data_IF_823170342353
#
_entry.id   IF_823170342353
#
_cell.length_a   1.000
_cell.length_b   1.000
_cell.length_c   1.000
_cell.angle_alpha   90.00
_cell.angle_beta   90.00
_cell.angle_gamma   90.00
#
_symmetry.space_group_name_H-M   'P 1'
#
loop_
_entity.id
_entity.type
_entity.pdbx_description
1 polymer ?
#
# COMPACT_ATOMS: atom_id res chain seq x y z
N UNK A 1 -22.64 8.25 19.14
CA UNK A 1 -22.54 6.77 18.61
C UNK A 1 -22.05 7.51 17.20
N UNK A 2 -20.69 7.86 17.40
CA UNK A 2 -20.25 8.04 15.87
C UNK A 2 -20.10 6.84 14.65
N UNK A 3 -20.63 7.20 13.70
CA UNK A 3 -20.70 6.53 12.38
C UNK A 3 -19.25 5.95 12.74
N UNK A 4 -19.20 4.91 13.18
CA UNK A 4 -17.44 4.28 12.62
C UNK A 4 -17.59 4.13 10.98
N UNK A 5 -16.43 4.54 10.75
CA UNK A 5 -15.73 5.30 9.60
C UNK A 5 -15.56 3.97 8.89
N UNK A 6 -16.05 2.93 8.01
CA UNK A 6 -15.51 1.80 7.60
C UNK A 6 -14.77 1.96 7.02
N UNK A 7 -13.43 1.22 6.65
CA UNK A 7 -12.31 0.61 5.43
C UNK A 7 -12.79 -0.85 4.89
N UNK A 8 -12.77 -0.99 4.08
CA UNK A 8 -12.80 -2.22 3.46
C UNK A 8 -11.67 -2.78 2.39
N UNK A 9 -10.47 -3.65 2.75
CA UNK A 9 -9.89 -3.81 1.32
C UNK A 9 -10.40 -5.11 0.76
N UNK A 10 -10.49 -5.00 -0.47
CA UNK A 10 -10.92 -6.48 -1.42
C UNK A 10 -9.70 -6.72 -1.91
N UNK A 11 -9.20 -7.90 -1.76
CA UNK A 11 -8.17 -8.54 -2.43
C UNK A 11 -8.17 -9.39 -3.61
N UNK A 12 -7.28 -8.62 -4.49
CA UNK A 12 -7.34 -9.83 -5.92
C UNK A 12 -5.99 -11.24 -5.56
N UNK A 13 -6.62 -11.61 -6.28
CA UNK A 13 -5.36 -13.28 -6.05
C UNK A 13 -4.12 -12.88 -6.49
N UNK A 14 -2.94 -13.31 -5.27
CA UNK A 14 -1.79 -12.76 -5.30
C UNK A 14 -0.65 -12.95 -6.74
N UNK A 15 0.13 -12.09 -7.20
CA UNK A 15 0.60 -12.18 -8.55
C UNK A 15 2.34 -12.86 -7.79
N UNK A 16 2.72 -14.32 -8.35
CA UNK A 16 3.89 -15.19 -7.75
C UNK A 16 4.99 -14.78 -9.22
N UNK A 17 6.23 -14.05 -8.84
CA UNK A 17 6.95 -14.16 -9.51
C UNK A 17 8.21 -14.25 -9.05
N UNK A 18 9.15 -14.84 -9.71
CA UNK A 18 10.48 -15.32 -9.43
C UNK A 18 12.01 -14.32 -9.33
N UNK A 19 12.71 -13.80 -8.29
CA UNK A 19 14.00 -12.90 -9.06
C UNK A 19 14.84 -13.23 -9.77
N UNK A 20 14.97 -12.57 -11.17
CA UNK A 20 16.21 -12.93 -11.34
C UNK A 20 17.23 -13.23 -10.88
N UNK A 21 17.48 -11.94 -10.11
CA UNK A 21 19.10 -11.65 -9.28
C UNK A 21 18.97 -13.31 -8.16
N UNK A 22 18.41 -13.40 -7.48
CA UNK A 22 17.99 -14.74 -6.06
C UNK A 22 17.52 -15.56 -6.34
N UNK A 23 16.82 -15.63 -6.96
CA UNK A 23 16.21 -17.22 -7.32
C UNK A 23 14.43 -16.82 -6.58
N UNK A 24 14.31 -15.77 -5.64
CA UNK A 24 13.15 -16.03 -4.64
C UNK A 24 12.17 -15.68 -5.42
N UNK A 25 11.38 -16.32 -4.54
CA UNK A 25 9.67 -15.88 -4.88
C UNK A 25 9.60 -14.86 -4.11
N UNK A 26 9.05 -13.91 -5.16
CA UNK A 26 8.19 -12.59 -4.60
C UNK A 26 6.65 -12.52 -4.41
N UNK A 27 6.01 -12.17 -3.81
CA UNK A 27 4.29 -12.34 -3.82
C UNK A 27 4.00 -10.60 -4.39
N UNK A 28 3.37 -10.14 -5.11
CA UNK A 28 2.96 -9.01 -5.98
C UNK A 28 1.08 -9.37 -5.17
N UNK A 29 0.74 -8.40 -4.58
CA UNK A 29 -0.49 -8.22 -4.52
C UNK A 29 -1.04 -7.06 -4.80
N UNK A 30 -2.42 -6.82 -5.76
CA UNK A 30 -3.18 -5.82 -6.26
C UNK A 30 -4.46 -5.75 -4.82
N UNK A 31 -5.05 -4.55 -4.42
CA UNK A 31 -5.72 -4.34 -3.79
C UNK A 31 -6.52 -3.02 -3.53
N UNK A 32 -7.56 -2.97 -3.66
CA UNK A 32 -8.98 -2.16 -3.83
C UNK A 32 -9.07 -1.53 -2.43
N UNK A 33 -9.28 -0.45 -1.70
CA UNK A 33 -9.75 -0.03 -0.56
C UNK A 33 -10.95 0.90 -0.81
N UNK A 34 -11.84 0.89 -0.39
CA UNK A 34 -13.22 1.25 -0.20
C UNK A 34 -13.75 2.07 1.46
N UNK A 35 -14.38 3.11 1.43
CA UNK A 35 -14.88 3.94 2.70
C UNK A 35 -16.59 3.72 2.06
N UNK A 36 -16.79 3.23 3.42
CA UNK A 36 -18.52 3.24 3.24
C UNK A 36 -18.88 2.83 1.79
N UNK A 37 -18.12 1.33 1.25
CA UNK A 37 -18.77 0.89 -0.17
C UNK A 37 -18.26 1.41 -1.33
N UNK A 38 -17.35 3.08 -1.09
CA UNK A 38 -16.92 3.72 -1.99
C UNK A 38 -15.39 3.63 -2.15
N UNK A 39 -15.05 3.17 -3.19
CA UNK A 39 -13.83 2.88 -3.94
C UNK A 39 -12.77 4.40 -3.84
N UNK A 40 -12.00 4.19 -3.27
CA UNK A 40 -11.49 5.72 -2.67
C UNK A 40 -9.52 5.70 -2.77
N UNK A 41 -9.61 4.41 -2.89
CA UNK A 41 -7.78 4.47 -3.18
C UNK A 41 -7.67 2.95 -3.52
N UNK A 42 -6.23 2.08 -3.95
CA UNK A 42 -6.11 0.85 -4.01
C UNK A 42 -4.55 0.78 -4.01
N UNK A 43 -4.12 -0.22 -3.68
CA UNK A 43 -2.51 -0.38 -3.56
C UNK A 43 -2.35 -1.73 -4.11
N UNK A 44 -0.71 -1.54 -4.26
CA UNK A 44 0.27 -2.51 -4.16
C UNK A 44 1.00 -2.79 -3.40
N UNK A 45 1.35 -3.77 -3.19
CA UNK A 45 2.28 -4.49 -2.14
C UNK A 45 3.48 -5.74 -2.94
N UNK A 46 4.46 -5.59 -2.35
CA UNK A 46 5.91 -6.35 -2.60
C UNK A 46 6.26 -7.01 -1.75
N UNK A 47 6.02 -8.30 -1.52
CA UNK A 47 6.51 -9.04 -0.19
C UNK A 47 7.74 -9.70 -1.02
N UNK A 48 8.80 -9.60 0.03
CA UNK A 48 9.97 -10.34 -0.74
C UNK A 48 10.79 -11.10 0.99
N UNK A 49 10.61 -12.63 0.85
CA UNK A 49 10.55 -13.07 1.94
C UNK A 49 12.08 -12.71 2.54
N UNK A 50 13.27 -13.27 1.99
CA UNK A 50 14.66 -13.28 2.66
C UNK A 50 15.02 -11.51 1.97
N UNK A 51 14.48 -10.61 1.84
CA UNK A 51 15.05 -9.06 2.02
C UNK A 51 15.64 -9.16 3.14
N UNK A 52 17.07 -8.78 3.31
CA UNK A 52 17.95 -8.19 4.97
C UNK A 52 16.82 -6.98 5.88
N UNK A 53 15.84 -7.55 6.55
CA UNK A 53 15.03 -7.07 7.18
C UNK A 53 13.07 -7.71 6.63
N UNK A 54 12.53 -8.04 7.64
CA UNK A 54 11.26 -8.36 7.34
C UNK A 54 10.90 -6.65 6.93
N UNK A 55 10.70 -6.63 5.27
CA UNK A 55 9.46 -5.25 4.96
C UNK A 55 9.22 -5.98 3.79
N UNK A 56 8.04 -4.87 3.95
CA UNK A 56 7.08 -4.93 2.74
C UNK A 56 7.02 -3.97 1.98
N UNK A 57 6.94 -2.51 0.79
CA UNK A 57 7.04 -2.45 -0.19
C UNK A 57 5.80 -2.22 -0.76
N UNK A 58 5.06 -0.83 -0.40
CA UNK A 58 3.67 -1.13 -0.81
C UNK A 58 3.25 0.65 -1.69
N UNK A 59 2.78 0.69 -2.57
CA UNK A 59 2.28 2.09 -3.18
C UNK A 59 0.83 2.05 -2.94
N UNK A 60 0.19 3.04 -2.41
CA UNK A 60 -0.73 3.33 -2.12
C UNK A 60 -1.20 4.30 -3.07
N UNK A 61 -2.00 4.12 -3.61
CA UNK A 61 -2.85 5.20 -4.87
C UNK A 61 -4.07 5.81 -4.53
N UNK A 62 -4.25 7.26 -3.81
CA UNK A 62 -5.21 7.80 -3.52
C UNK A 62 -5.83 8.33 -4.86
N UNK A 63 -6.97 7.98 -4.92
CA UNK A 63 -8.21 8.40 -5.90
C UNK A 63 -8.83 9.38 -5.74
N UNK A 64 -8.89 10.68 -6.97
CA UNK A 64 -10.28 11.75 -6.50
C UNK A 64 -11.01 11.41 -7.87
N UNK A 65 -12.33 11.80 -7.46
CA UNK A 65 -13.28 11.88 -8.18
C UNK A 65 -14.33 12.98 -8.47
N UNK A 66 -15.03 13.05 -9.48
CA UNK A 66 -15.61 14.62 -9.75
C UNK A 66 -17.00 14.31 -9.59
N UNK A 67 -17.86 14.60 -9.55
CA UNK A 67 -19.36 14.84 -9.12
C UNK A 67 -20.04 13.90 -10.45
N UNK A 68 -19.42 13.37 -11.43
CA UNK A 68 -19.94 12.46 -11.90
C UNK A 68 -19.59 10.95 -12.03
N UNK A 69 -19.01 10.91 -10.93
CA UNK A 69 -17.58 10.22 -11.01
C UNK A 69 -16.62 9.45 -11.65
N UNK A 70 -16.44 10.34 -12.67
CA UNK A 70 -15.44 10.31 -13.41
C UNK A 70 -13.74 10.50 -12.01
N UNK A 71 -12.99 9.73 -12.92
CA UNK A 71 -11.52 9.51 -11.95
C UNK A 71 -10.55 11.15 -12.58
N UNK A 72 -10.46 11.90 -11.46
CA UNK A 72 -9.69 13.43 -12.56
C UNK A 72 -8.20 13.28 -11.54
N UNK A 73 -8.40 12.75 -10.54
CA UNK A 73 -6.34 12.53 -10.03
C UNK A 73 -6.37 11.63 -9.46
N UNK A 74 -5.03 10.73 -9.32
CA UNK A 74 -4.50 10.04 -9.03
C UNK A 74 -2.77 10.35 -7.75
N UNK A 75 -2.94 10.18 -7.04
CA UNK A 75 -1.66 10.38 -6.36
C UNK A 75 -0.84 9.17 -5.38
N UNK A 76 0.05 8.85 -5.77
CA UNK A 76 1.05 7.86 -5.17
C UNK A 76 1.86 7.75 -4.26
N UNK A 77 1.76 7.22 -3.16
CA UNK A 77 2.54 7.47 -1.92
C UNK A 77 3.37 5.84 -1.63
N UNK A 78 4.90 5.99 -2.35
CA UNK A 78 5.49 4.85 -1.48
C UNK A 78 5.82 4.61 0.06
N UNK A 79 5.46 3.22 0.45
CA UNK A 79 5.86 3.11 1.72
C UNK A 79 6.12 1.69 1.91
N UNK A 80 6.63 1.63 2.99
CA UNK A 80 7.18 0.35 3.51
C UNK A 80 6.95 -0.03 4.83
N UNK A 81 5.81 -1.32 5.03
CA UNK A 81 5.79 -2.08 6.61
C UNK A 81 7.08 -2.47 6.65
N UNK A 82 7.62 -2.66 8.18
CA UNK A 82 8.38 -2.89 8.56
C UNK A 82 8.22 -3.45 9.65
N UNK A 83 9.15 -4.60 10.56
CA UNK A 83 8.97 -4.94 12.04
C UNK A 83 10.13 -4.27 12.87
N UNK A 84 10.03 -3.48 13.84
CA UNK A 84 10.61 -2.64 14.87
C UNK A 84 11.04 -3.65 15.85
N UNK A 85 10.59 -4.35 15.86
CA UNK A 85 11.12 -5.29 17.20
C UNK A 85 9.79 -5.28 18.04
N UNK A 86 9.38 -3.97 18.14
CA UNK A 86 7.64 -3.96 19.16
C UNK A 86 6.70 -4.30 18.58
N UNK A 87 6.28 -3.22 17.29
CA UNK A 87 5.41 -3.08 16.62
C UNK A 87 5.61 -2.91 15.21
N UNK A 88 4.67 -3.65 14.07
CA UNK A 88 5.22 -2.95 12.56
C UNK A 88 5.02 -1.57 12.15
N UNK A 89 5.77 -0.99 11.97
CA UNK A 89 6.06 0.29 11.28
C UNK A 89 5.70 0.44 10.15
N UNK A 90 5.27 1.97 10.11
CA UNK A 90 4.77 2.36 8.67
C UNK A 90 5.62 3.46 8.37
N UNK A 91 6.43 3.60 7.15
CA UNK A 91 7.59 4.37 6.65
C UNK A 91 7.05 5.08 5.33
N UNK A 92 7.01 6.11 4.86
CA UNK A 92 6.94 6.83 3.69
C UNK A 92 8.32 6.45 3.16
N UNK A 93 8.52 6.28 1.77
CA UNK A 93 9.60 6.39 0.71
C UNK A 93 9.53 7.43 -0.31
N UNK A 94 11.10 7.14 -0.84
CA UNK A 94 10.88 7.91 -2.46
C UNK A 94 10.17 7.11 -3.27
N UNK A 95 9.95 7.66 -4.54
CA UNK A 95 9.18 7.10 -5.75
C UNK A 95 10.27 6.03 -6.12
N UNK A 96 11.44 6.15 -6.35
CA UNK A 96 12.67 5.66 -7.01
C UNK A 96 12.50 3.89 -5.86
N UNK A 97 12.14 3.87 -4.34
CA UNK A 97 11.89 2.61 -4.26
C UNK A 97 11.44 1.66 -4.09
N UNK A 98 10.13 1.89 -4.81
CA UNK A 98 9.34 1.24 -5.04
C UNK A 98 9.00 0.51 -6.68
N UNK A 99 8.76 -0.44 -6.80
CA UNK A 99 8.39 -1.43 -7.90
C UNK A 99 7.64 -0.43 -9.46
N UNK A 100 6.63 -0.35 -8.49
CA UNK A 100 6.12 0.72 -9.51
C UNK A 100 5.37 1.76 -9.51
N UNK A 101 6.77 2.40 -9.91
CA UNK A 101 7.64 4.13 -9.83
C UNK A 101 6.58 4.85 -11.07
N UNK A 102 6.42 4.39 -12.44
CA UNK A 102 5.99 4.23 -13.59
C UNK A 102 4.79 4.41 -13.76
N UNK A 103 3.44 4.28 -12.82
CA UNK A 103 2.07 4.18 -13.49
C UNK A 103 1.48 5.15 -14.43
N UNK A 104 1.02 4.45 -15.62
CA UNK A 104 0.33 5.75 -16.48
C UNK A 104 -0.74 6.60 -15.58
N UNK A 105 -0.50 7.87 -15.76
CA UNK A 105 -1.65 8.84 -14.79
C UNK A 105 -1.56 8.72 -13.87
N UNK A 106 -0.77 8.09 -12.84
CA UNK A 106 -0.37 8.43 -11.64
C UNK A 106 0.82 9.25 -11.45
N UNK A 107 0.62 10.17 -9.96
CA UNK A 107 1.55 11.27 -9.73
C UNK A 107 2.35 10.10 -8.64
N UNK A 108 3.07 10.11 -8.67
CA UNK A 108 3.92 9.22 -7.18
C UNK A 108 5.11 9.86 -6.67
N UNK A 109 4.72 10.27 -5.78
CA UNK A 109 5.63 11.10 -4.77
C UNK A 109 6.62 10.96 -3.94
N UNK A 110 7.20 11.72 -4.13
CA UNK A 110 8.69 11.54 -3.06
C UNK A 110 8.50 11.69 -1.66
N UNK A 111 9.27 10.81 -0.29
CA UNK A 111 8.65 11.42 0.86
C UNK A 111 8.37 12.67 1.21
N UNK A 112 9.35 13.45 0.83
CA UNK A 112 8.94 14.61 1.22
C UNK A 112 7.64 15.48 1.01
N UNK A 113 7.30 15.11 -0.84
CA UNK A 113 5.69 15.69 -0.50
C UNK A 113 4.53 14.62 0.05
N UNK A 114 5.24 13.48 0.19
CA UNK A 114 3.75 12.55 0.85
C UNK A 114 3.84 12.96 2.07
N UNK A 115 4.32 13.59 2.91
CA UNK A 115 4.62 14.13 4.26
C UNK A 115 3.85 15.46 4.47
N UNK A 116 3.62 16.10 3.14
CA UNK A 116 2.92 16.83 3.54
C UNK A 116 1.76 17.41 2.68
N UNK A 117 1.39 16.27 2.21
CA UNK A 117 0.48 16.16 1.37
C UNK A 117 -1.02 15.97 2.23
N UNK A 118 -2.31 16.75 1.77
CA UNK A 118 -3.22 16.15 2.35
C UNK A 118 -3.88 15.32 2.96
N UNK A 119 -3.71 13.96 1.65
CA UNK A 119 -4.35 12.52 1.83
C UNK A 119 -3.07 11.73 3.13
N UNK A 120 -2.24 12.40 3.50
CA UNK A 120 -0.92 11.74 4.30
C UNK A 120 -1.88 11.08 5.85
N UNK A 121 -3.03 11.37 6.78
CA UNK A 121 -3.78 11.12 7.22
C UNK A 121 -4.58 9.52 6.93
N UNK A 122 -4.96 9.67 6.08
CA UNK A 122 -5.68 8.76 5.19
C UNK A 122 -4.47 7.55 4.63
N UNK A 123 -3.56 8.21 4.09
CA UNK A 123 -2.22 6.63 3.58
C UNK A 123 -2.02 5.88 4.96
N UNK A 124 -1.94 6.84 6.11
CA UNK A 124 -1.53 6.17 6.96
C UNK A 124 -2.27 5.20 7.79
N UNK A 125 -3.94 5.71 7.94
CA UNK A 125 -5.22 4.93 8.32
C UNK A 125 -5.64 4.07 7.19
N UNK A 126 -4.89 3.59 6.23
CA UNK A 126 -5.46 2.70 4.87
C UNK A 126 -3.96 1.81 5.83
N UNK A 127 -3.11 2.25 5.98
CA UNK A 127 -1.65 1.27 6.35
C UNK A 127 -1.90 0.69 7.62
N UNK A 128 -2.64 1.11 8.56
CA UNK A 128 -3.04 0.78 9.35
C UNK A 128 -4.10 -0.67 9.12
N UNK A 129 -5.26 -0.66 8.57
CA UNK A 129 -6.00 -1.11 7.95
C UNK A 129 -5.47 -2.54 6.95
N UNK A 130 -4.27 -2.20 6.18
CA UNK A 130 -3.79 -3.38 5.59
C UNK A 130 -3.40 -4.27 6.49
N UNK A 131 -3.03 -3.99 7.43
CA UNK A 131 -2.53 -4.74 8.66
C UNK A 131 -3.20 -5.60 9.60
N UNK A 132 -4.75 -5.19 9.92
CA UNK A 132 -5.37 -5.77 10.29
C UNK A 132 -6.72 -6.48 9.47
N UNK A 133 -6.69 -6.40 7.63
CA UNK A 133 -7.32 -7.10 7.15
C UNK A 133 -6.52 -8.12 6.05
N UNK A 134 -5.27 -7.72 5.54
CA UNK A 134 -4.52 -7.82 4.05
C UNK A 134 -4.16 -9.51 4.55
N UNK A 135 -4.54 -10.32 4.81
CA UNK A 135 -4.26 -12.22 4.81
C UNK A 135 -2.39 -12.20 4.36
N UNK A 136 -2.54 -11.80 3.14
CA UNK A 136 -0.87 -12.45 3.04
C UNK A 136 0.14 -11.45 3.65
N UNK A 137 -0.34 -10.16 4.13
CA UNK A 137 0.91 -9.38 4.66
C UNK A 137 0.61 -9.46 6.33
N UNK A 138 -0.02 -10.12 6.78
CA UNK A 138 -0.49 -10.52 8.28
C UNK A 138 0.09 -11.85 8.46
N UNK A 139 -0.06 -12.74 7.13
CA UNK A 139 0.51 -13.92 7.60
C UNK A 139 2.02 -13.58 7.10
N UNK A 140 2.88 -12.81 6.75
CA UNK A 140 4.55 -12.87 6.05
C UNK A 140 4.54 -11.62 7.97
N UNK A 141 4.31 -11.39 8.19
CA UNK A 141 4.76 -10.54 9.40
C UNK A 141 4.39 -11.55 11.20
N UNK A 142 3.60 -12.73 10.84
CA UNK A 142 3.48 -13.83 11.67
C UNK A 142 4.31 -14.69 11.59
N UNK A 143 4.94 -14.87 10.36
CA UNK A 143 5.76 -16.39 10.18
C UNK A 143 7.41 -15.89 10.44
N UNK A 144 7.09 -15.18 11.65
CA UNK A 144 8.76 -15.19 12.61
C UNK A 144 9.66 -16.08 12.91
#
# INVERSE_FOLDING_TARGET
>A
MSDDCLIEIECEEPHYITCVCCQENITRLTRFVYHNNDAFAYYYAEIQPNSHGQNIKCLIVMCEFDENNEMINRVGFPLMLWDNQDHIATTLLNADKVSWKNIKDVEILNRENSLNHHYKADVFRIADEILEQDKEIMDFFANK
#
